data_IF_245042304091
#
_entry.id   IF_245042304091
#
_cell.length_a   1.000
_cell.length_b   1.000
_cell.length_c   1.000
_cell.angle_alpha   90.00
_cell.angle_beta   90.00
_cell.angle_gamma   90.00
#
_symmetry.space_group_name_H-M   'P 1'
#
loop_
_entity.id
_entity.type
_entity.pdbx_description
1 polymer ?
#
# COMPACT_ATOMS: atom_id res chain seq x y z
N UNK A 1 12.50 17.91 24.87
CA UNK A 1 11.74 18.51 24.39
C UNK A 1 10.43 17.39 23.61
N UNK A 2 9.45 17.76 23.97
CA UNK A 2 8.38 16.59 23.97
C UNK A 2 7.63 16.95 22.69
N UNK A 3 8.18 16.92 21.73
CA UNK A 3 7.50 17.35 20.53
C UNK A 3 6.54 16.14 19.38
N UNK A 4 6.75 15.11 19.76
CA UNK A 4 5.79 13.90 19.19
C UNK A 4 4.86 13.14 20.28
N UNK A 5 3.93 13.54 20.55
CA UNK A 5 2.93 12.76 20.95
C UNK A 5 2.33 12.39 19.18
N UNK A 6 2.85 11.38 19.37
CA UNK A 6 2.12 10.40 17.85
C UNK A 6 0.69 9.87 18.33
N UNK A 7 0.47 10.58 17.54
CA UNK A 7 -1.36 10.02 17.80
C UNK A 7 -1.72 8.38 17.93
N UNK A 8 -1.11 8.13 16.49
CA UNK A 8 -1.47 6.61 15.63
C UNK A 8 -0.90 5.66 16.98
N UNK A 9 -1.26 4.90 17.22
CA UNK A 9 -0.97 3.75 17.99
C UNK A 9 -0.25 4.12 19.09
N UNK A 10 -0.49 4.78 19.75
CA UNK A 10 0.89 5.45 20.80
C UNK A 10 0.66 4.06 22.38
N UNK A 11 1.68 4.49 22.30
CA UNK A 11 2.47 3.56 24.01
C UNK A 11 3.32 4.05 24.40
N UNK A 12 2.87 4.84 25.51
CA UNK A 12 3.84 5.49 26.22
C UNK A 12 5.59 4.82 26.38
N UNK A 13 5.22 3.52 26.44
CA UNK A 13 6.50 2.58 26.36
C UNK A 13 7.70 2.50 24.89
N UNK A 14 6.72 3.37 23.96
CA UNK A 14 7.53 3.19 23.10
C UNK A 14 8.90 4.36 22.76
N UNK A 15 9.79 3.53 22.52
CA UNK A 15 11.13 4.46 22.14
C UNK A 15 11.07 5.69 20.94
N UNK A 16 11.58 6.46 20.64
CA UNK A 16 11.57 7.14 19.66
C UNK A 16 11.77 6.77 18.10
N UNK A 17 12.76 5.94 18.18
CA UNK A 17 12.12 5.59 16.30
C UNK A 17 11.26 4.33 16.14
N UNK A 18 10.57 3.52 17.46
CA UNK A 18 9.07 3.10 17.04
C UNK A 18 7.69 3.96 16.95
N UNK A 19 8.04 5.16 17.87
CA UNK A 19 7.06 6.24 17.36
C UNK A 19 7.22 7.01 15.93
N UNK A 20 8.58 7.32 15.19
CA UNK A 20 8.42 7.58 14.18
C UNK A 20 8.12 6.39 13.05
N UNK A 21 9.01 5.05 13.02
CA UNK A 21 8.11 3.82 12.43
C UNK A 21 6.57 3.99 12.33
N UNK A 22 5.67 4.09 13.31
CA UNK A 22 4.49 4.23 13.31
C UNK A 22 3.87 5.93 12.73
N UNK A 23 4.29 6.60 12.83
CA UNK A 23 4.33 7.88 12.14
C UNK A 23 4.26 7.67 10.46
N UNK A 24 5.42 7.16 10.18
CA UNK A 24 5.37 7.09 8.89
C UNK A 24 4.30 6.30 8.02
N UNK A 25 4.49 5.05 9.21
CA UNK A 25 3.33 3.78 8.68
C UNK A 25 1.70 4.33 8.28
N UNK A 26 1.43 4.84 9.41
CA UNK A 26 0.24 5.88 9.29
C UNK A 26 0.11 7.37 8.30
N UNK A 27 1.23 7.71 7.85
CA UNK A 27 1.04 8.85 7.03
C UNK A 27 0.55 8.06 5.39
N UNK A 28 1.81 6.98 5.47
CA UNK A 28 1.53 6.63 4.00
C UNK A 28 0.32 5.83 3.75
N UNK A 29 0.03 4.75 5.01
CA UNK A 29 -1.15 4.12 4.67
C UNK A 29 -2.61 4.99 4.49
N UNK A 30 -2.36 5.86 5.28
CA UNK A 30 -3.55 7.54 5.20
C UNK A 30 -3.55 8.06 3.78
N UNK A 31 -2.54 8.12 3.52
CA UNK A 31 -2.15 8.40 1.95
C UNK A 31 -2.85 7.71 1.14
N UNK A 32 -2.29 6.70 1.00
CA UNK A 32 -2.71 5.95 0.05
C UNK A 32 -4.26 5.38 0.11
N UNK A 33 -4.66 5.41 1.41
CA UNK A 33 -6.00 4.76 1.49
C UNK A 33 -7.15 6.21 0.83
N UNK A 34 -6.78 7.20 1.13
CA UNK A 34 -7.48 8.63 0.70
C UNK A 34 -6.81 8.74 -1.32
N UNK A 35 -5.63 8.15 -1.17
CA UNK A 35 -5.78 8.24 -2.77
C UNK A 35 -7.02 6.93 -3.58
N UNK A 36 -6.70 5.85 -3.05
CA UNK A 36 -7.56 4.85 -3.62
C UNK A 36 -9.17 4.51 -3.34
N UNK A 37 -9.41 5.38 -2.31
CA UNK A 37 -11.10 5.99 -2.29
C UNK A 37 -11.30 6.89 -3.22
N UNK A 38 -10.14 7.91 -3.54
CA UNK A 38 -10.69 9.17 -5.09
C UNK A 38 -10.65 8.20 -6.15
N UNK A 39 -9.84 7.41 -6.23
CA UNK A 39 -9.56 6.73 -7.69
C UNK A 39 -10.94 5.49 -7.95
N UNK A 40 -11.06 4.97 -6.47
CA UNK A 40 -12.50 4.25 -6.54
C UNK A 40 -13.71 5.15 -7.16
N UNK A 41 -14.22 6.23 -6.63
CA UNK A 41 -15.43 7.33 -6.47
C UNK A 41 -15.03 7.79 -8.15
N UNK A 42 -13.62 8.07 -8.51
CA UNK A 42 -13.65 8.68 -9.67
C UNK A 42 -14.39 7.47 -11.02
N UNK A 43 -13.46 6.37 -10.53
CA UNK A 43 -14.15 5.29 -11.98
C UNK A 43 -15.39 4.31 -11.64
N UNK A 44 -16.06 4.65 -10.52
CA UNK A 44 -17.18 4.14 -10.05
C UNK A 44 -18.24 5.64 -10.84
N UNK A 45 -17.73 6.91 -10.45
CA UNK A 45 -18.74 7.67 -11.55
C UNK A 45 -18.99 7.58 -12.95
N UNK A 46 -17.38 7.11 -13.59
CA UNK A 46 -17.68 7.35 -14.92
C UNK A 46 -18.08 5.72 -15.40
N UNK A 47 -17.52 4.71 -15.09
CA UNK A 47 -18.17 3.29 -15.51
C UNK A 47 -18.47 2.93 -14.15
N UNK A 48 -19.27 3.18 -13.55
CA UNK A 48 -19.65 2.08 -12.10
C UNK A 48 -18.62 1.39 -12.18
N UNK A 49 -19.29 0.27 -11.06
CA UNK A 49 -18.52 -0.87 -10.63
C UNK A 49 -18.04 -1.75 -11.66
N UNK A 50 -16.65 -1.74 -11.74
CA UNK A 50 -15.96 -3.03 -12.15
C UNK A 50 -14.70 -3.39 -11.84
N UNK A 51 -13.76 -3.92 -12.45
CA UNK A 51 -12.30 -4.57 -11.75
C UNK A 51 -11.76 -3.53 -11.49
N UNK A 52 -11.58 -2.61 -12.31
CA UNK A 52 -10.60 -1.44 -12.22
C UNK A 52 -11.23 -0.34 -11.16
N UNK A 53 -12.64 -0.90 -10.18
CA UNK A 53 -13.12 0.29 -9.34
C UNK A 53 -13.31 -0.51 -8.44
N UNK A 54 -13.26 -1.95 -8.22
CA UNK A 54 -13.17 -2.84 -7.22
C UNK A 54 -11.59 -2.78 -6.50
N UNK A 55 -10.86 -3.29 -6.86
CA UNK A 55 -9.78 -3.35 -7.07
C UNK A 55 -9.33 -2.50 -5.78
N UNK A 56 -8.94 -0.89 -5.97
CA UNK A 56 -8.96 -0.11 -5.14
C UNK A 56 -9.41 0.24 -4.06
N UNK A 57 -10.97 -0.08 -4.61
CA UNK A 57 -11.84 -0.15 -2.97
C UNK A 57 -11.41 -1.13 -1.66
N UNK A 58 -11.17 -2.56 -2.81
CA UNK A 58 -10.95 -3.79 -1.59
C UNK A 58 -9.28 -2.74 -1.17
N UNK A 59 -8.34 -2.19 -1.85
CA UNK A 59 -7.00 -1.95 -0.97
C UNK A 59 -7.85 -0.69 0.21
N UNK A 60 -8.33 0.34 -0.21
CA UNK A 60 -9.06 1.15 0.85
C UNK A 60 -9.84 0.89 2.07
N UNK A 61 -10.44 -0.43 2.19
CA UNK A 61 -11.13 -0.67 3.01
C UNK A 61 -10.26 -1.67 3.31
N UNK A 62 -9.23 -2.81 3.06
CA UNK A 62 -8.34 -3.48 3.43
C UNK A 62 -7.41 -2.61 4.74
N UNK A 63 -6.70 -1.78 4.22
CA UNK A 63 -5.60 -0.40 4.91
C UNK A 63 -6.11 -0.01 5.65
N UNK A 64 -7.14 0.60 5.11
CA UNK A 64 -8.63 1.22 6.22
C UNK A 64 -9.03 0.82 7.56
N UNK A 65 -9.18 -0.63 7.28
CA UNK A 65 -9.27 -1.35 8.47
C UNK A 65 -8.35 -1.60 9.45
N UNK A 66 -7.10 -2.17 8.86
CA UNK A 66 -6.11 -2.64 9.15
C UNK A 66 -5.60 -1.22 9.68
N UNK A 67 -5.61 -0.13 9.67
CA UNK A 67 -5.33 1.05 10.16
C UNK A 67 -5.72 1.44 11.52
N UNK A 68 -7.58 1.57 11.70
CA UNK A 68 -8.28 0.84 12.69
C UNK A 68 -7.61 0.14 14.15
N UNK A 69 -7.82 -1.28 13.16
CA UNK A 69 -7.21 -2.05 14.42
C UNK A 69 -5.96 -1.80 15.24
N UNK A 70 -4.92 -1.44 13.74
CA UNK A 70 -3.59 -1.24 14.40
C UNK A 70 -3.72 0.26 15.98
N UNK A 71 -3.98 1.01 15.39
CA UNK A 71 -4.58 2.25 16.61
C UNK A 71 -5.41 1.31 17.69
N UNK A 72 -5.83 0.23 17.54
CA UNK A 72 -6.58 0.02 19.05
C UNK A 72 -6.04 -1.03 19.39
N UNK A 73 -5.22 -2.04 18.59
CA UNK A 73 -4.38 -3.12 19.13
C UNK A 73 -3.15 -2.19 19.36
N UNK A 74 -2.75 -1.29 19.36
CA UNK A 74 -1.58 -0.28 19.46
C UNK A 74 -0.25 -1.03 18.51
N UNK A 75 -0.50 -1.83 18.11
CA UNK A 75 0.13 -2.73 17.19
C UNK A 75 0.13 -2.18 15.95
N UNK A 76 1.40 -1.16 15.37
CA UNK A 76 1.38 -1.36 14.08
C UNK A 76 1.82 -1.89 12.94
N UNK A 77 2.23 -2.97 13.22
CA UNK A 77 2.35 -4.22 12.20
C UNK A 77 1.45 -4.41 11.95
N UNK A 78 0.15 -4.48 11.95
CA UNK A 78 -0.89 -5.01 11.26
C UNK A 78 -0.99 -4.42 9.88
N UNK A 79 -1.12 -2.94 10.34
CA UNK A 79 -0.98 -2.11 9.12
C UNK A 79 -0.48 -1.95 8.29
N UNK A 80 1.49 -2.42 9.12
CA UNK A 80 2.34 -2.29 7.94
C UNK A 80 2.44 -3.51 7.32
N UNK A 81 1.83 -4.99 7.28
CA UNK A 81 1.63 -6.09 6.64
C UNK A 81 0.71 -5.78 5.99
N UNK A 82 -0.77 -5.31 5.91
CA UNK A 82 -1.78 -5.06 5.29
C UNK A 82 -1.13 -3.77 3.95
N UNK A 83 -0.10 -2.97 4.47
CA UNK A 83 -0.22 -1.86 3.25
C UNK A 83 1.00 -2.14 2.08
N UNK A 84 1.53 -3.15 2.61
CA UNK A 84 2.93 -4.01 1.86
C UNK A 84 2.22 -4.54 1.06
N UNK A 85 1.54 -5.91 1.53
CA UNK A 85 0.69 -7.01 0.58
C UNK A 85 -0.27 -6.50 -0.18
N UNK A 86 -1.14 -5.28 0.04
CA UNK A 86 -2.27 -4.92 -1.14
C UNK A 86 -1.20 -4.05 -1.69
N UNK A 87 -0.51 -3.20 -1.28
CA UNK A 87 0.38 -2.16 -2.35
C UNK A 87 0.97 -3.05 -3.46
N UNK A 88 1.41 -4.37 -3.12
CA UNK A 88 1.99 -5.07 -4.31
C UNK A 88 1.54 -6.06 -5.03
N UNK A 89 0.03 -6.60 -4.66
CA UNK A 89 -0.84 -7.39 -5.15
C UNK A 89 -1.73 -6.55 -6.41
N UNK A 90 -2.25 -5.59 -5.29
CA UNK A 90 -3.71 -5.07 -6.19
C UNK A 90 -2.80 -4.47 -7.53
N UNK A 91 -1.55 -3.30 -7.53
CA UNK A 91 -1.29 -2.86 -8.63
C UNK A 91 -1.36 -4.23 -9.63
N UNK A 92 -0.62 -5.53 -9.39
CA UNK A 92 -0.56 -6.77 -10.57
C UNK A 92 -1.44 -7.26 -10.98
N UNK A 93 -2.82 -6.80 -9.72
CA UNK A 93 -4.24 -7.14 -10.11
C UNK A 93 -4.64 -6.35 -11.41
N UNK A 94 -4.45 -5.26 -11.15
CA UNK A 94 -4.64 -3.93 -11.86
C UNK A 94 -4.29 -3.79 -13.29
N UNK A 95 -3.02 -4.00 -13.61
CA UNK A 95 -2.14 -4.31 -14.25
C UNK A 95 -2.60 -5.50 -15.63
N UNK A 96 -3.00 -6.73 -14.95
CA UNK A 96 -3.60 -7.63 -15.26
C UNK A 96 -5.25 -7.72 -15.85
N UNK A 97 -5.84 -6.46 -15.42
CA UNK A 97 -6.90 -6.39 -15.63
C UNK A 97 -6.65 -5.28 -16.96
N UNK A 98 -5.80 -4.43 -17.11
CA UNK A 98 -5.77 -3.11 -18.15
C UNK A 98 -5.16 -4.03 -19.46
N UNK A 99 -4.72 -5.17 -19.19
CA UNK A 99 -4.44 -5.88 -20.51
C UNK A 99 -2.73 -4.91 -21.39
N UNK A 100 -2.09 -4.34 -21.05
CA UNK A 100 -1.05 -3.20 -22.18
C UNK A 100 -0.32 -2.57 -21.08
N UNK A 101 0.60 -2.12 -21.03
CA UNK A 101 2.07 -1.46 -20.84
C UNK A 101 1.78 0.13 -20.81
N UNK A 102 0.98 -0.10 -22.16
CA UNK A 102 0.73 1.64 -22.55
C UNK A 102 -0.08 2.40 -21.65
N UNK A 103 -1.25 1.99 -21.86
CA UNK A 103 -2.74 2.26 -21.08
C UNK A 103 -2.31 2.03 -19.33
N UNK A 104 -1.28 1.56 -18.70
CA UNK A 104 -1.35 1.33 -16.87
C UNK A 104 0.01 1.97 -17.17
N UNK A 105 0.34 3.35 -16.95
CA UNK A 105 1.26 3.94 -17.07
C UNK A 105 1.70 4.61 -15.67
N UNK A 106 0.31 4.70 -14.56
CA UNK A 106 -0.04 5.39 -13.34
C UNK A 106 -0.02 4.06 -12.37
N UNK A 107 -0.49 2.97 -12.95
CA UNK A 107 -0.24 1.47 -12.01
C UNK A 107 1.51 0.84 -11.80
N UNK A 108 1.98 1.28 -12.59
CA UNK A 108 3.60 0.85 -13.09
C UNK A 108 4.10 1.48 -11.73
N UNK A 109 4.16 3.02 -11.92
CA UNK A 109 4.46 3.81 -11.05
C UNK A 109 4.17 3.70 -9.83
N UNK A 110 3.06 3.04 -9.43
CA UNK A 110 2.21 2.73 -7.94
C UNK A 110 2.75 1.01 -7.64
N UNK A 111 3.24 0.12 -8.59
CA UNK A 111 4.23 -1.13 -8.47
C UNK A 111 5.45 -0.62 -7.83
N UNK A 112 6.58 0.07 -7.99
CA UNK A 112 7.63 0.40 -7.38
C UNK A 112 7.45 1.08 -6.23
N UNK A 113 6.18 2.01 -5.55
CA UNK A 113 6.37 2.25 -3.88
C UNK A 113 6.27 1.09 -3.07
N UNK A 114 5.74 -0.15 -3.51
CA UNK A 114 5.60 -1.03 -2.73
C UNK A 114 7.27 -1.91 -2.24
N UNK A 115 7.56 -1.80 -3.24
CA UNK A 115 9.43 -2.26 -3.19
C UNK A 115 10.08 -1.04 -2.27
N UNK A 116 10.02 0.42 -2.50
CA UNK A 116 10.39 1.20 -1.41
C UNK A 116 9.83 1.20 -0.45
N UNK A 117 8.51 1.13 -0.06
CA UNK A 117 7.35 0.82 1.57
C UNK A 117 8.64 -0.54 2.31
N UNK A 118 8.65 -1.61 1.54
CA UNK A 118 9.16 -2.57 2.14
C UNK A 118 10.77 -2.24 2.40
N UNK A 119 11.32 -1.53 1.88
CA UNK A 119 12.51 -1.05 2.50
C UNK A 119 12.73 -0.42 3.62
N UNK A 120 11.68 0.80 3.86
CA UNK A 120 11.59 1.29 4.75
C UNK A 120 11.24 0.24 6.51
N UNK A 121 10.73 -0.99 6.51
CA UNK A 121 10.38 -1.61 7.43
C UNK A 121 10.48 -3.03 7.37
N UNK A 122 11.01 -3.45 6.54
CA UNK A 122 11.69 -4.63 6.62
C UNK A 122 12.92 -4.68 6.39
N UNK A 123 13.79 -5.72 6.15
CA UNK A 123 15.32 -6.35 5.36
C UNK A 123 15.63 -6.30 4.26
N UNK A 124 16.69 -6.01 4.01
CA UNK A 124 16.63 -6.12 2.46
C UNK A 124 16.49 -7.08 1.66
N UNK A 125 16.54 -8.14 2.23
CA UNK A 125 16.40 -9.90 1.85
C UNK A 125 14.69 -9.93 1.29
N UNK A 126 13.87 -9.09 1.94
CA UNK A 126 12.83 -9.24 1.93
C UNK A 126 12.14 -8.53 0.92
N UNK A 127 12.77 -7.64 0.59
CA UNK A 127 12.64 -6.31 -0.86
C UNK A 127 12.92 -7.19 -1.82
N UNK A 128 14.29 -7.66 -1.71
CA UNK A 128 14.76 -8.31 -2.66
C UNK A 128 13.76 -9.17 -3.42
N UNK A 129 13.01 -10.02 -2.50
CA UNK A 129 12.26 -10.52 -3.24
C UNK A 129 10.80 -10.14 -3.33
N UNK A 130 10.31 -8.97 -3.10
CA UNK A 130 9.12 -8.07 -3.75
C UNK A 130 9.37 -7.87 -4.76
N UNK A 131 10.71 -6.97 -5.06
CA UNK A 131 11.33 -6.70 -6.29
C UNK A 131 11.15 -7.85 -7.30
N UNK A 132 11.69 -9.06 -7.24
CA UNK A 132 11.79 -10.05 -8.43
C UNK A 132 10.35 -10.78 -8.16
N UNK A 133 9.68 -10.85 -7.42
CA UNK A 133 7.84 -11.09 -7.59
C UNK A 133 7.60 -9.91 -8.57
N UNK A 134 7.84 -9.29 -8.17
CA UNK A 134 7.02 -7.67 -9.62
C UNK A 134 7.86 -8.12 -11.29
N UNK A 135 8.87 -7.91 -11.46
CA UNK A 135 10.21 -8.13 -12.21
C UNK A 135 9.49 -9.75 -12.61
N UNK A 136 9.54 -10.81 -12.19
CA UNK A 136 9.23 -11.87 -12.96
C UNK A 136 7.57 -11.75 -13.23
N UNK A 137 6.53 -11.13 -12.88
CA UNK A 137 5.48 -10.81 -13.56
C UNK A 137 5.09 -9.93 -14.72
N UNK A 138 6.39 -8.94 -14.68
CA UNK A 138 6.08 -7.88 -15.47
C UNK A 138 7.21 -8.50 -17.33
N UNK A 139 8.01 -9.78 -16.73
CA UNK A 139 9.20 -10.17 -17.71
C UNK A 139 8.45 -10.37 -18.74
N UNK A 140 7.45 -10.88 -18.51
CA UNK A 140 5.89 -12.01 -19.73
C UNK A 140 5.45 -11.39 -20.73
N UNK A 141 5.55 -9.65 -20.69
CA UNK A 141 4.98 -9.33 -21.59
C UNK A 141 5.52 -8.78 -22.92
N UNK A 142 7.03 -9.01 -23.12
CA UNK A 142 7.50 -8.81 -24.39
C UNK A 142 7.31 -9.46 -25.27
N UNK A 143 6.30 -10.71 -25.27
CA UNK A 143 6.20 -11.64 -26.10
C UNK A 143 4.98 -11.80 -26.59
N UNK A 144 4.52 -10.41 -26.92
CA UNK A 144 3.22 -10.31 -28.27
C UNK A 144 3.23 -9.24 -29.04
#
# INVERSE_FOLDING_TARGET
MNKYKLFFAFDPKDTEEIRLEKFAAFLVSASCTLAGGIWTAMYYFIFGWGLTSLLPASFTFIVGGALFISHISKNHRYLIYAQIICITYIPAFIQWSIGGVFDSGFVLVWAFVGPMIALMFFSIRQSIFLVIAIYSKFGNYSAF
#
